data_IF_937696850494
#
_entry.id   IF_937696850494
#
_cell.length_a   1.000
_cell.length_b   1.000
_cell.length_c   1.000
_cell.angle_alpha   90.00
_cell.angle_beta   90.00
_cell.angle_gamma   90.00
#
_symmetry.space_group_name_H-M   'P 1'
#
loop_
_entity.id
_entity.type
_entity.pdbx_description
1 polymer ?
#
# COMPACT_ATOMS: atom_id res chain seq x y z
N UNK A 1 -19.36 -27.47 4.72
CA UNK A 1 -18.05 -27.33 3.20
C UNK A 1 -17.01 -26.27 3.95
N UNK A 2 -15.87 -27.16 3.43
CA UNK A 2 -14.46 -26.99 3.81
C UNK A 2 -14.35 -25.38 2.68
N UNK A 3 -13.84 -24.39 3.31
CA UNK A 3 -12.71 -23.52 2.27
C UNK A 3 -12.64 -22.14 2.44
N UNK A 4 -12.95 -21.63 4.31
CA UNK A 4 -12.70 -20.21 4.10
C UNK A 4 -11.11 -20.60 4.87
N UNK A 5 -10.00 -20.40 4.43
CA UNK A 5 -8.80 -20.95 4.57
C UNK A 5 -8.49 -19.28 5.37
N UNK A 6 -8.29 -19.55 7.01
CA UNK A 6 -8.13 -18.68 7.92
C UNK A 6 -6.94 -17.70 7.69
N UNK A 7 -6.54 -16.29 8.10
CA UNK A 7 -5.42 -16.06 8.05
C UNK A 7 -4.84 -15.77 8.81
N UNK A 8 -5.63 -16.77 9.56
CA UNK A 8 -4.87 -16.88 11.35
C UNK A 8 -3.68 -17.27 11.62
N UNK A 9 -3.07 -17.93 10.29
CA UNK A 9 -1.80 -18.96 10.15
C UNK A 9 -1.14 -17.95 9.87
N UNK A 10 -0.92 -17.00 9.39
CA UNK A 10 0.51 -16.08 8.59
C UNK A 10 1.81 -15.83 10.02
N UNK A 11 2.57 -16.46 9.90
CA UNK A 11 3.63 -16.13 11.25
C UNK A 11 4.27 -14.72 11.11
N UNK A 12 4.19 -14.66 12.59
CA UNK A 12 4.80 -13.34 12.82
C UNK A 12 5.82 -12.69 12.51
N UNK A 13 5.49 -11.34 11.67
CA UNK A 13 5.97 -10.00 11.62
C UNK A 13 7.67 -10.10 11.19
N UNK A 14 7.04 -9.35 9.43
CA UNK A 14 8.09 -8.68 8.96
C UNK A 14 8.41 -7.31 9.29
N UNK A 15 9.69 -7.40 9.29
CA UNK A 15 9.82 -5.62 9.64
C UNK A 15 10.86 -4.94 8.91
N UNK A 16 10.61 -3.47 7.88
CA UNK A 16 11.09 -2.98 7.55
C UNK A 16 11.83 -1.44 7.87
N UNK A 17 13.30 -1.91 8.64
CA UNK A 17 13.77 -0.77 9.83
C UNK A 17 13.23 -1.34 10.73
N UNK A 18 12.50 0.49 11.19
CA UNK A 18 11.53 0.28 12.53
C UNK A 18 10.66 0.37 11.85
N UNK A 19 10.10 0.14 11.09
CA UNK A 19 8.29 -0.70 10.37
C UNK A 19 7.94 -1.79 10.86
N UNK A 20 7.24 -2.56 11.76
CA UNK A 20 6.63 -3.94 11.53
C UNK A 20 5.23 -3.93 11.27
N UNK A 21 5.04 -4.69 10.11
CA UNK A 21 4.63 -5.14 9.13
C UNK A 21 3.78 -6.39 9.86
N UNK A 22 2.27 -6.37 9.49
CA UNK A 22 1.17 -7.36 9.81
C UNK A 22 1.25 -8.04 8.58
N UNK A 23 1.82 -9.44 8.44
CA UNK A 23 1.45 -10.07 6.96
C UNK A 23 2.93 -10.37 6.46
N UNK A 24 2.79 -10.89 5.36
CA UNK A 24 4.25 -10.78 4.10
C UNK A 24 3.62 -10.27 2.80
N UNK A 25 2.64 -9.80 2.06
CA UNK A 25 1.99 -9.52 1.32
C UNK A 25 2.14 -7.99 0.79
N UNK A 26 2.85 -7.57 -0.01
CA UNK A 26 3.18 -6.08 -0.54
C UNK A 26 2.71 -5.62 -1.90
N UNK A 27 1.88 -4.67 -1.78
CA UNK A 27 1.48 -4.00 -3.27
C UNK A 27 2.44 -3.20 -3.57
N UNK A 28 2.96 -3.73 -4.70
CA UNK A 28 4.54 -3.05 -5.58
C UNK A 28 3.64 -1.40 -5.80
N UNK A 29 4.64 -0.48 -6.36
CA UNK A 29 4.07 0.59 -6.96
C UNK A 29 4.30 0.52 -8.28
N UNK A 30 2.77 0.81 -8.37
CA UNK A 30 2.65 1.20 -9.92
C UNK A 30 1.79 1.82 -10.80
N UNK A 31 2.35 2.89 -11.49
CA UNK A 31 1.57 4.24 -11.97
C UNK A 31 0.67 3.61 -13.19
N UNK A 32 -0.40 3.95 -12.43
CA UNK A 32 -1.82 4.38 -13.20
C UNK A 32 -2.40 3.37 -12.83
N UNK A 33 -2.05 2.47 -11.85
CA UNK A 33 -3.07 1.68 -10.85
C UNK A 33 -2.73 1.46 -9.70
N UNK A 34 -1.74 1.73 -8.71
CA UNK A 34 -1.81 1.55 -7.44
C UNK A 34 -2.27 3.20 -6.49
N UNK A 35 -3.85 3.77 -6.92
CA UNK A 35 -3.95 4.43 -6.53
C UNK A 35 -5.18 4.34 -5.08
N UNK A 36 -5.18 5.33 -4.55
CA UNK A 36 -5.87 5.30 -3.12
C UNK A 36 -6.93 3.75 -3.03
N UNK A 37 -8.24 4.12 -4.21
CA UNK A 37 -9.10 3.17 -3.85
C UNK A 37 -8.55 2.02 -4.44
N UNK A 38 -7.36 1.44 -4.90
CA UNK A 38 -6.74 0.21 -5.34
C UNK A 38 -5.76 -0.27 -3.64
N UNK A 39 -5.29 0.83 -3.45
CA UNK A 39 -4.41 0.73 -2.10
C UNK A 39 -5.71 -0.13 -0.74
N UNK A 40 -6.93 1.08 -0.91
CA UNK A 40 -7.38 0.53 0.44
C UNK A 40 -8.47 -0.87 0.28
N UNK A 41 -8.61 -1.12 -1.07
CA UNK A 41 -9.01 -2.64 -1.26
C UNK A 41 -7.55 -3.90 -1.36
N UNK A 42 -6.40 -3.73 -1.58
CA UNK A 42 -5.37 -4.12 -1.42
C UNK A 42 -4.98 -4.30 0.13
N UNK A 43 -5.33 -3.24 1.09
CA UNK A 43 -5.43 -3.60 2.63
C UNK A 43 -6.88 -3.99 2.99
N UNK A 44 -8.18 -4.04 2.68
CA UNK A 44 -8.86 -4.74 3.20
C UNK A 44 -8.58 -6.22 2.78
N UNK A 45 -8.16 -6.38 1.89
CA UNK A 45 -7.92 -7.58 1.38
C UNK A 45 -6.49 -8.59 2.12
N UNK A 46 -5.95 -7.59 2.94
CA UNK A 46 -4.69 -8.39 3.88
C UNK A 46 -3.00 -7.81 3.10
N UNK A 47 -3.15 -7.26 2.28
CA UNK A 47 -2.02 -6.61 1.97
C UNK A 47 -1.31 -6.23 3.37
N UNK A 48 -0.33 -6.17 4.09
CA UNK A 48 0.52 -5.55 5.18
C UNK A 48 1.30 -4.28 4.44
N UNK A 49 1.62 -4.16 3.15
CA UNK A 49 1.56 -2.54 2.83
C UNK A 49 1.54 -2.66 1.14
N UNK A 50 0.48 -1.43 1.35
CA UNK A 50 0.46 -1.02 -0.30
C UNK A 50 0.96 0.22 -0.76
N UNK A 51 1.56 0.56 -1.62
CA UNK A 51 2.95 1.65 -1.89
C UNK A 51 2.04 2.44 -2.84
N UNK A 52 1.65 3.87 -2.98
CA UNK A 52 1.26 4.45 -3.69
C UNK A 52 2.21 4.15 -5.24
N UNK A 53 1.29 4.91 -6.10
CA UNK A 53 1.65 5.24 -7.45
C UNK A 53 3.36 5.60 -7.54
N UNK A 54 3.70 5.16 -8.82
CA UNK A 54 5.23 6.05 -8.62
C UNK A 54 5.09 7.28 -9.16
N UNK A 55 6.03 7.99 -8.52
CA UNK A 55 5.85 9.53 -8.27
C UNK A 55 7.37 10.20 -8.52
N UNK A 56 7.25 11.32 -9.80
CA UNK A 56 8.47 12.06 -10.29
C UNK A 56 9.50 12.51 -8.99
N UNK A 57 10.62 11.73 -9.47
CA UNK A 57 12.19 12.55 -8.29
C UNK A 57 12.26 14.26 -8.71
N UNK A 58 11.47 14.51 -10.14
CA UNK A 58 12.16 16.01 -10.27
C UNK A 58 11.35 17.12 -9.47
N UNK A 59 12.25 17.98 -8.81
CA UNK A 59 11.52 19.03 -8.24
C UNK A 59 10.03 19.84 -8.83
N UNK A 60 10.36 20.21 -9.84
CA UNK A 60 9.39 21.09 -11.00
C UNK A 60 8.10 20.12 -11.25
N UNK A 61 8.10 18.79 -11.17
CA UNK A 61 6.80 18.12 -11.46
C UNK A 61 6.09 17.70 -9.82
N UNK A 62 6.42 18.19 -8.64
CA UNK A 62 6.45 17.58 -7.14
C UNK A 62 4.92 18.34 -7.42
N UNK A 63 4.69 19.60 -7.50
CA UNK A 63 3.21 20.20 -7.07
C UNK A 63 2.37 20.17 -8.84
N UNK A 64 2.71 19.66 -9.74
CA UNK A 64 2.02 18.73 -10.93
C UNK A 64 0.41 18.20 -9.95
N UNK A 65 -0.27 18.37 -11.83
CA UNK A 65 -1.59 17.61 -10.99
C UNK A 65 -1.32 16.01 -11.40
N UNK A 66 -0.12 15.46 -11.38
CA UNK A 66 -0.22 14.24 -11.72
C UNK A 66 0.65 13.68 -10.14
N UNK A 67 1.34 14.69 -9.80
CA UNK A 67 1.89 14.32 -8.68
C UNK A 67 1.31 14.56 -7.39
N UNK A 68 0.51 15.33 -7.43
CA UNK A 68 -0.70 15.52 -6.12
C UNK A 68 -1.99 14.59 -6.02
N UNK A 69 -1.95 13.84 -7.25
CA UNK A 69 -2.81 12.63 -7.20
C UNK A 69 -2.35 11.06 -6.96
N UNK A 70 -0.73 11.41 -7.37
CA UNK A 70 -0.25 10.16 -6.57
C UNK A 70 0.27 9.98 -5.47
N UNK A 71 0.50 11.27 -4.79
CA UNK A 71 0.88 11.76 -3.44
C UNK A 71 -0.22 11.66 -2.23
N UNK A 72 -1.46 11.54 -2.82
CA UNK A 72 -2.63 11.51 -1.70
C UNK A 72 -2.53 10.28 -1.22
N UNK A 73 -2.90 10.76 0.40
CA UNK A 73 -2.61 9.37 1.09
C UNK A 73 -4.36 9.60 2.10
N UNK A 74 -5.34 10.81 2.16
CA UNK A 74 -6.11 11.44 2.80
C UNK A 74 -7.10 10.44 3.16
N UNK A 75 -7.50 9.34 4.40
CA UNK A 75 -8.03 9.06 5.24
C UNK A 75 -7.01 7.51 5.26
N UNK A 76 -5.97 7.18 4.74
CA UNK A 76 -5.39 6.13 4.70
C UNK A 76 -4.67 5.49 6.00
N UNK A 77 -5.15 4.71 6.72
CA UNK A 77 -4.51 4.14 7.72
C UNK A 77 -3.16 3.57 7.93
N UNK A 78 -2.12 4.19 8.80
CA UNK A 78 -0.96 3.81 8.83
C UNK A 78 -0.10 2.66 8.90
N UNK A 79 0.73 2.23 8.28
CA UNK A 79 2.36 3.03 7.78
C UNK A 79 1.71 3.27 5.85
N UNK A 80 1.45 4.96 5.62
CA UNK A 80 1.83 5.44 4.80
C UNK A 80 2.95 6.15 4.28
#
# INVERSE_FOLDING_TARGET
>A
MPGTACIDDIPSGMAIGKIALQGRVIAAPMAGVSDQPYRSLARRFGAALAVSEMVSASPQLRHSRKSRQRTTHDGEMGPV
#
